data_IF_236419139049
#
_entry.id   IF_236419139049
#
_cell.length_a   1.000
_cell.length_b   1.000
_cell.length_c   1.000
_cell.angle_alpha   90.00
_cell.angle_beta   90.00
_cell.angle_gamma   90.00
#
_symmetry.space_group_name_H-M   'P 1'
#
loop_
_entity.id
_entity.type
_entity.pdbx_description
1 polymer ?
#
# COMPACT_ATOMS: atom_id res chain seq x y z
N UNK A 1 8.20 24.60 15.55
CA UNK A 1 7.35 23.94 15.97
C UNK A 1 6.98 23.08 14.78
N UNK A 2 7.11 21.96 14.33
CA UNK A 2 6.62 21.32 13.55
C UNK A 2 4.87 20.33 13.81
N UNK A 3 4.29 21.02 13.23
CA UNK A 3 2.72 20.30 13.67
C UNK A 3 3.25 19.17 13.33
N UNK A 4 2.53 18.28 14.47
CA UNK A 4 2.01 16.81 13.98
C UNK A 4 1.19 16.24 13.09
N UNK A 5 1.80 15.91 12.54
CA UNK A 5 1.18 15.42 11.17
C UNK A 5 -0.63 14.21 11.13
N UNK A 6 -1.49 14.86 10.81
CA UNK A 6 -2.94 13.77 10.53
C UNK A 6 -2.96 13.14 9.50
N UNK A 7 -2.51 11.79 9.87
CA UNK A 7 -2.92 10.77 8.44
C UNK A 7 -4.24 10.16 8.95
N UNK A 8 -4.85 9.66 7.81
CA UNK A 8 -6.19 9.04 7.40
C UNK A 8 -5.46 7.72 7.47
N UNK A 9 -6.36 6.95 7.76
CA UNK A 9 -6.70 5.64 7.05
C UNK A 9 -7.99 5.00 6.58
N UNK A 10 -7.87 4.60 5.40
CA UNK A 10 -9.10 4.54 4.85
C UNK A 10 -9.98 3.49 5.43
N UNK A 11 -10.87 3.26 5.81
CA UNK A 11 -11.69 2.68 6.52
C UNK A 11 -13.15 2.07 6.45
N UNK A 12 -12.67 1.57 4.83
CA UNK A 12 -13.98 0.96 3.83
C UNK A 12 -13.96 -0.45 5.01
N UNK A 13 -12.27 -0.96 4.54
CA UNK A 13 -12.92 -2.75 5.04
C UNK A 13 -10.74 -2.90 5.59
N UNK A 14 -10.52 -3.83 6.24
CA UNK A 14 -9.22 -4.22 6.53
C UNK A 14 -8.77 -3.75 7.55
N UNK A 15 -7.19 -3.58 7.56
CA UNK A 15 -6.44 -3.84 8.83
C UNK A 15 -6.40 -2.50 9.55
N UNK A 16 -7.55 -1.76 9.55
CA UNK A 16 -7.27 0.16 10.16
C UNK A 16 -6.81 0.19 11.66
N UNK A 17 -7.36 -0.60 12.56
CA UNK A 17 -6.88 -0.33 14.06
C UNK A 17 -5.54 -0.29 13.92
N UNK A 18 -4.86 -1.65 13.15
CA UNK A 18 -3.57 -1.63 13.49
C UNK A 18 -2.75 -0.93 12.97
N UNK A 19 -3.14 -0.02 11.87
CA UNK A 19 -2.42 1.12 11.19
C UNK A 19 -3.08 2.19 12.14
N UNK A 20 -4.05 2.24 12.27
CA UNK A 20 -4.04 3.55 13.72
C UNK A 20 -2.81 3.37 14.74
N UNK A 21 -2.78 2.47 15.46
CA UNK A 21 -1.90 1.91 16.66
C UNK A 21 -0.23 2.50 16.11
N UNK A 22 -0.08 1.53 14.64
CA UNK A 22 1.63 2.21 14.45
C UNK A 22 1.37 3.31 14.18
N UNK A 23 0.47 4.31 13.42
CA UNK A 23 1.01 5.20 12.98
C UNK A 23 0.77 6.37 14.30
N UNK A 24 0.03 6.24 15.46
CA UNK A 24 0.54 6.95 16.80
C UNK A 24 1.62 6.43 17.77
N UNK A 25 2.38 5.35 17.31
CA UNK A 25 3.60 5.26 17.60
C UNK A 25 4.54 5.88 16.82
N UNK A 26 4.36 6.04 15.72
CA UNK A 26 5.28 6.74 14.91
C UNK A 26 5.04 8.38 15.04
N UNK A 27 4.24 8.88 16.20
CA UNK A 27 4.08 10.26 16.20
C UNK A 27 3.70 11.33 15.17
N UNK A 28 2.23 10.15 14.66
CA UNK A 28 0.76 11.61 13.96
C UNK A 28 -0.23 11.35 14.76
N UNK A 29 -0.44 12.32 14.40
CA UNK A 29 -2.07 12.18 14.69
C UNK A 29 -3.31 11.46 13.48
N UNK A 30 -3.55 10.32 14.37
CA UNK A 30 -4.23 8.74 13.09
C UNK A 30 -5.55 8.76 13.12
N UNK A 31 -6.39 9.06 12.00
CA UNK A 31 -7.61 8.89 12.32
C UNK A 31 -8.52 8.30 11.16
N UNK A 32 -9.51 7.33 11.51
CA UNK A 32 -10.07 6.55 10.07
C UNK A 32 -10.71 7.29 9.57
N UNK A 33 -10.55 7.31 8.09
CA UNK A 33 -11.64 8.02 6.97
C UNK A 33 -12.68 6.97 5.65
N UNK A 34 -13.46 7.69 5.78
CA UNK A 34 -14.84 6.81 5.46
C UNK A 34 -15.35 7.60 4.22
N UNK A 35 -15.02 8.69 4.65
CA UNK A 35 -15.97 10.04 3.20
C UNK A 35 -15.00 10.78 2.60
N UNK A 36 -15.31 11.66 1.80
CA UNK A 36 -14.48 12.35 1.44
C UNK A 36 -14.23 14.00 1.76
N UNK A 37 -14.95 14.30 2.65
CA UNK A 37 -14.92 15.16 3.33
C UNK A 37 -14.08 14.95 4.67
N UNK A 38 -13.90 14.27 5.54
CA UNK A 38 -12.87 13.60 6.21
C UNK A 38 -10.95 13.05 4.94
N UNK A 39 -11.72 13.02 4.39
CA UNK A 39 -10.19 13.21 3.37
C UNK A 39 -9.79 14.19 2.92
N UNK A 40 -10.64 15.18 3.18
CA UNK A 40 -10.09 16.32 2.78
C UNK A 40 -9.25 17.47 3.94
N UNK A 41 -9.61 16.63 4.98
CA UNK A 41 -8.86 16.75 6.66
C UNK A 41 -7.70 16.55 6.91
N UNK A 42 -6.72 15.64 6.03
CA UNK A 42 -5.47 14.68 6.52
C UNK A 42 -4.95 14.62 5.33
N UNK A 43 -3.37 15.04 6.11
CA UNK A 43 -2.29 15.26 5.41
C UNK A 43 -1.58 14.40 4.88
N UNK A 44 -1.83 13.10 4.60
CA UNK A 44 -1.86 12.28 4.24
C UNK A 44 -2.80 11.15 4.58
N UNK A 45 -2.11 9.67 3.55
CA UNK A 45 -3.43 8.41 4.10
C UNK A 45 -2.46 7.46 3.56
N UNK A 46 -3.06 6.08 4.58
CA UNK A 46 -2.87 5.17 4.32
C UNK A 46 -3.91 4.20 3.87
N UNK A 47 -3.86 3.39 3.06
CA UNK A 47 -4.77 2.14 2.61
C UNK A 47 -4.30 1.00 2.73
N UNK A 48 -5.43 0.75 3.52
CA UNK A 48 -4.81 -0.86 4.35
C UNK A 48 -4.85 -1.89 4.06
N UNK A 49 -4.30 -3.02 4.37
CA UNK A 49 -4.39 -4.29 3.55
C UNK A 49 -6.31 -5.23 3.88
N UNK A 50 -6.35 -5.74 3.22
CA UNK A 50 -7.56 -6.45 2.78
C UNK A 50 -7.80 -7.20 1.44
N UNK A 51 -9.43 -7.13 1.55
CA UNK A 51 -9.64 -7.65 -0.14
C UNK A 51 -10.12 -6.74 -0.50
N UNK A 52 -8.62 -6.59 -1.94
CA UNK A 52 -8.23 -5.72 -2.45
C UNK A 52 -10.53 -5.19 -3.87
N UNK A 53 -10.66 -5.89 -4.17
CA UNK A 53 -11.69 -5.91 -5.05
C UNK A 53 -12.61 -5.83 -4.00
N UNK A 54 -13.11 -5.72 -3.14
CA UNK A 54 -14.16 -5.71 -2.07
C UNK A 54 -13.44 -3.75 -1.79
N UNK A 55 -12.48 -3.55 -1.23
CA UNK A 55 -12.16 -2.14 -1.12
C UNK A 55 -12.62 -1.69 -2.27
N UNK A 56 -11.92 -1.43 -3.40
CA UNK A 56 -12.26 -0.48 -4.48
C UNK A 56 -13.90 -0.65 -5.13
N UNK A 57 -14.83 -1.66 -4.93
CA UNK A 57 -16.72 -1.66 -5.01
C UNK A 57 -16.91 -0.49 -4.36
N UNK A 58 -16.33 -0.63 -2.84
CA UNK A 58 -16.66 0.18 -1.73
C UNK A 58 -16.61 1.51 -1.39
N UNK A 59 -14.89 1.79 -2.48
CA UNK A 59 -14.82 2.58 -2.57
C UNK A 59 -15.75 3.19 -3.71
N UNK A 60 -16.04 3.26 -4.60
CA UNK A 60 -17.07 3.58 -5.83
C UNK A 60 -18.41 3.77 -4.71
N UNK A 61 -19.04 3.04 -4.80
CA UNK A 61 -20.20 2.84 -3.78
C UNK A 61 -20.31 4.04 -2.72
N UNK A 62 -19.16 4.32 -2.05
CA UNK A 62 -19.37 5.61 -1.21
C UNK A 62 -18.81 6.64 -1.41
N UNK A 63 -18.70 7.04 -2.96
CA UNK A 63 -18.27 7.88 -3.62
C UNK A 63 -16.38 8.28 -3.10
N UNK A 64 -16.11 7.36 -2.46
CA UNK A 64 -14.27 8.05 -2.49
C UNK A 64 -13.55 7.77 -3.33
N UNK A 65 -13.85 7.29 -4.42
CA UNK A 65 -12.56 6.88 -5.65
C UNK A 65 -12.15 7.96 -6.28
N UNK A 66 -12.93 8.63 -6.51
CA UNK A 66 -13.26 10.14 -7.44
C UNK A 66 -11.72 10.97 -6.51
N UNK A 67 -12.28 11.06 -5.56
CA UNK A 67 -11.88 12.44 -4.21
C UNK A 67 -10.16 11.63 -3.86
N UNK A 68 -10.08 10.13 -3.97
CA UNK A 68 -8.68 9.55 -3.58
C UNK A 68 -7.81 9.81 -5.10
N UNK A 69 -8.16 9.20 -6.28
CA UNK A 69 -8.10 9.95 -7.54
C UNK A 69 -6.88 11.33 -7.44
N UNK A 70 -8.11 12.23 -7.18
CA UNK A 70 -7.42 13.66 -7.11
C UNK A 70 -6.61 13.96 -6.25
N UNK A 71 -6.58 13.53 -4.86
CA UNK A 71 -5.58 13.89 -3.88
C UNK A 71 -4.42 13.31 -3.91
N UNK A 72 -4.53 11.87 -4.51
CA UNK A 72 -2.93 11.29 -5.15
C UNK A 72 -2.42 12.20 -6.13
N UNK A 73 -3.01 12.58 -7.13
CA UNK A 73 -2.67 12.75 -8.15
C UNK A 73 -2.25 14.60 -8.12
N UNK A 74 -2.70 15.37 -6.98
CA UNK A 74 -2.65 16.84 -6.54
C UNK A 74 -1.30 16.33 -5.46
N UNK A 75 -0.37 15.10 -5.15
CA UNK A 75 0.60 14.94 -4.49
C UNK A 75 0.87 14.40 -3.14
N UNK A 76 -0.85 14.72 -2.42
CA UNK A 76 -0.86 14.17 -1.37
C UNK A 76 0.11 12.58 -0.67
N UNK A 77 0.58 12.93 0.21
CA UNK A 77 1.31 11.20 0.64
C UNK A 77 0.16 10.51 0.86
N UNK A 78 0.49 9.41 0.38
CA UNK A 78 -0.34 8.11 0.17
C UNK A 78 1.17 6.92 0.64
N UNK A 79 0.20 5.50 1.27
CA UNK A 79 0.82 4.69 1.77
C UNK A 79 -0.16 3.58 1.52
N UNK A 80 0.36 2.61 1.04
CA UNK A 80 -0.36 1.66 0.62
C UNK A 80 0.00 -0.13 0.81
N UNK A 81 -0.64 -0.67 1.72
CA UNK A 81 -0.32 -1.94 2.60
C UNK A 81 -0.86 -3.70 1.92
N UNK A 82 -0.03 -4.50 1.22
CA UNK A 82 -0.82 -5.29 0.51
C UNK A 82 -1.83 -5.39 -0.58
N UNK A 83 -3.45 -4.88 -0.17
CA UNK A 83 -4.42 -4.86 -0.63
C UNK A 83 -4.55 -3.31 -1.22
N UNK A 84 -3.92 -2.33 -0.39
CA UNK A 84 -3.51 -1.25 -0.51
C UNK A 84 -2.63 -0.51 -1.74
N UNK A 85 -1.24 -1.78 -1.69
CA UNK A 85 -0.31 -1.60 -2.80
C UNK A 85 -1.12 -1.73 -4.23
N UNK A 86 -1.89 -2.71 -4.54
CA UNK A 86 -2.65 -2.96 -5.71
C UNK A 86 -3.67 -2.08 -6.24
N UNK A 87 -4.32 -1.44 -5.28
CA UNK A 87 -4.97 0.33 -5.45
C UNK A 87 -4.27 1.59 -5.79
N UNK A 88 -3.23 1.28 -5.41
CA UNK A 88 -1.99 2.42 -6.06
C UNK A 88 -1.37 1.62 -7.39
N UNK A 89 -1.70 0.74 -8.11
CA UNK A 89 -0.88 -0.08 -8.80
C UNK A 89 -1.71 0.66 -10.40
N UNK A 90 -0.92 1.36 -11.46
CA UNK A 90 -1.42 1.34 -12.49
C UNK A 90 -1.91 0.54 -13.30
N UNK A 91 -1.86 -1.27 -12.96
CA UNK A 91 -2.58 -2.46 -13.94
C UNK A 91 -2.25 -3.22 -12.59
N UNK A 92 -2.79 -3.85 -12.75
CA UNK A 92 -3.27 -5.52 -12.26
C UNK A 92 -3.12 -6.50 -12.68
N UNK A 93 -2.50 -7.54 -12.34
CA UNK A 93 -2.22 -9.09 -13.20
C UNK A 93 -3.21 -10.04 -12.22
N UNK A 94 -3.71 -10.78 -12.58
CA UNK A 94 -4.36 -11.84 -11.51
C UNK A 94 -3.68 -13.04 -11.69
N UNK A 95 -3.27 -14.28 -11.18
CA UNK A 95 -2.65 -15.49 -11.24
C UNK A 95 -3.11 -16.06 -12.31
N UNK A 96 -2.84 -16.55 -13.78
CA UNK A 96 -3.26 -16.96 -14.62
C UNK A 96 -3.40 -18.33 -14.32
N UNK A 97 -4.20 -19.15 -14.20
CA UNK A 97 -4.54 -20.89 -14.49
C UNK A 97 -3.04 -21.39 -15.81
N UNK A 98 -3.05 -20.69 -16.75
CA UNK A 98 -2.07 -21.30 -17.17
C UNK A 98 -0.99 -20.63 -17.61
N UNK A 99 -0.55 -19.78 -16.28
CA UNK A 99 0.97 -19.36 -16.27
C UNK A 99 2.18 -20.34 -15.02
N UNK A 100 1.83 -20.94 -14.89
CA UNK A 100 2.73 -22.17 -14.99
C UNK A 100 3.96 -22.76 -15.82
N UNK A 101 3.30 -22.09 -16.98
CA UNK A 101 4.28 -22.35 -18.18
C UNK A 101 5.13 -21.30 -18.76
N UNK A 102 4.72 -20.08 -18.15
CA UNK A 102 4.96 -18.74 -19.41
C UNK A 102 5.75 -17.45 -18.39
N UNK A 103 6.80 -17.09 -17.89
CA UNK A 103 7.29 -16.40 -16.93
C UNK A 103 7.12 -14.71 -17.21
N UNK A 104 5.73 -14.64 -18.01
CA UNK A 104 5.24 -13.37 -18.19
C UNK A 104 3.77 -12.81 -18.52
N UNK A 105 2.71 -13.61 -18.16
CA UNK A 105 1.95 -13.76 -18.47
C UNK A 105 0.63 -14.07 -17.11
N UNK A 106 -0.09 -12.60 -17.14
CA UNK A 106 -1.11 -12.42 -15.99
C UNK A 106 -2.16 -11.88 -16.80
N UNK A 107 -3.66 -12.23 -16.82
CA UNK A 107 -4.82 -11.60 -17.16
C UNK A 107 -5.10 -10.42 -16.18
N UNK A 108 -5.83 -9.16 -17.38
CA UNK A 108 -6.00 -7.91 -16.26
C UNK A 108 -7.15 -8.17 -15.49
N UNK A 109 -7.40 -7.53 -14.43
CA UNK A 109 -8.58 -7.86 -13.79
C UNK A 109 -9.88 -7.31 -14.04
N UNK A 110 -10.63 -7.63 -14.66
CA UNK A 110 -11.82 -6.89 -15.31
C UNK A 110 -12.51 -6.16 -14.05
N UNK A 111 -12.93 -4.93 -14.31
CA UNK A 111 -13.87 -4.33 -13.46
C UNK A 111 -13.49 -3.83 -12.10
N UNK A 112 -12.14 -4.15 -11.78
CA UNK A 112 -11.37 -3.68 -10.60
C UNK A 112 -10.82 -2.25 -10.83
N UNK A 113 -11.20 -1.22 -10.05
CA UNK A 113 -10.87 0.56 -10.08
C UNK A 113 -9.78 0.38 -9.02
N UNK A 114 -8.23 1.34 -9.62
CA UNK A 114 -7.60 2.14 -9.32
C UNK A 114 -7.81 3.13 -8.76
N UNK A 115 -6.75 3.52 -7.69
CA UNK A 115 -6.74 4.89 -7.07
C UNK A 115 -5.68 5.02 -8.22
N UNK A 116 -4.62 4.16 -8.32
CA UNK A 116 -3.11 4.73 -9.26
C UNK A 116 -2.12 5.65 -8.32
N UNK A 117 -1.31 6.38 -8.58
CA UNK A 117 0.00 6.70 -8.21
C UNK A 117 1.09 6.50 -8.53
N UNK A 118 1.60 4.91 -8.44
CA UNK A 118 2.50 4.21 -8.61
C UNK A 118 2.65 3.55 -10.18
N UNK A 119 3.37 4.05 -10.99
CA UNK A 119 3.46 3.37 -12.42
C UNK A 119 4.29 1.88 -11.86
N UNK A 120 3.43 0.66 -11.88
CA UNK A 120 3.50 -0.44 -11.50
C UNK A 120 2.79 -1.38 -12.07
N UNK A 121 3.07 -2.62 -12.31
CA UNK A 121 2.63 -3.24 -12.42
C UNK A 121 2.19 -4.24 -11.53
N UNK A 122 1.20 -4.91 -10.50
CA UNK A 122 1.29 -5.64 -9.74
C UNK A 122 0.46 -6.92 -9.72
N UNK A 123 0.83 -8.25 -9.35
CA UNK A 123 0.24 -9.23 -9.63
C UNK A 123 -0.10 -9.86 -8.21
N UNK A 124 -1.77 -10.43 -8.20
CA UNK A 124 -2.13 -10.54 -6.86
C UNK A 124 -2.39 -12.30 -6.76
N UNK A 125 -2.07 -12.46 -5.28
CA UNK A 125 -2.05 -13.79 -4.46
C UNK A 125 -0.82 -14.46 -5.44
N UNK A 126 0.68 -13.60 -5.41
CA UNK A 126 1.26 -13.98 -6.23
C UNK A 126 2.36 -15.10 -4.89
N UNK A 127 2.48 -14.51 -3.77
CA UNK A 127 3.27 -15.93 -2.86
C UNK A 127 2.84 -17.30 -2.82
N UNK A 128 2.27 -17.75 -3.65
CA UNK A 128 1.32 -19.55 -3.41
C UNK A 128 -0.09 -19.12 -3.34
N UNK A 129 -0.43 -20.46 -3.17
CA UNK A 129 -1.68 -21.14 -2.88
C UNK A 129 -2.08 -20.23 -1.23
N UNK A 130 -3.83 -20.06 -1.31
CA UNK A 130 -4.74 -19.75 -0.24
C UNK A 130 -4.03 -19.73 1.00
N UNK A 131 -3.30 -20.63 1.63
CA UNK A 131 -2.84 -21.28 3.08
C UNK A 131 -1.80 -20.71 3.10
N UNK A 132 -0.84 -19.93 2.48
CA UNK A 132 0.67 -19.36 2.29
C UNK A 132 0.77 -18.22 3.36
N UNK A 133 0.55 -17.70 4.67
CA UNK A 133 0.87 -16.80 5.35
C UNK A 133 2.78 -17.26 5.68
N UNK A 134 3.17 -15.70 5.44
CA UNK A 134 4.71 -16.28 6.14
C UNK A 134 5.44 -14.69 7.13
N UNK A 135 6.69 -14.68 7.80
CA UNK A 135 7.14 -14.04 8.34
C UNK A 135 8.59 -13.68 7.51
N UNK A 136 9.31 -12.55 7.25
CA UNK A 136 10.37 -12.41 6.85
C UNK A 136 11.14 -11.35 7.48
N UNK A 137 12.46 -11.53 7.43
CA UNK A 137 12.89 -10.52 7.37
C UNK A 137 13.69 -9.52 6.07
N UNK A 138 13.01 -8.24 5.82
CA UNK A 138 12.83 -7.44 4.50
C UNK A 138 13.71 -6.18 4.73
N UNK A 139 15.31 -6.49 4.42
CA UNK A 139 16.29 -5.24 3.74
C UNK A 139 14.92 -4.46 2.73
N UNK A 140 15.11 -3.04 3.30
CA UNK A 140 14.59 -2.17 3.07
C UNK A 140 15.04 -0.57 3.15
N UNK A 141 15.21 -0.53 1.73
CA UNK A 141 15.38 1.15 1.22
C UNK A 141 15.39 2.58 2.35
N UNK A 142 15.84 3.09 2.60
CA UNK A 142 15.10 4.51 3.61
C UNK A 142 14.95 3.72 5.03
N UNK A 143 14.64 2.83 5.19
CA UNK A 143 14.57 2.35 6.81
C UNK A 143 15.41 1.98 7.71
N UNK A 144 15.86 2.68 8.45
CA UNK A 144 17.34 2.48 9.18
C UNK A 144 17.71 1.13 10.35
N UNK A 145 17.94 1.15 10.28
CA UNK A 145 18.16 -0.40 11.94
C UNK A 145 18.44 -1.68 11.34
N UNK A 146 18.74 -1.57 9.98
CA UNK A 146 18.62 -3.25 9.23
C UNK A 146 16.89 -3.53 9.09
N UNK A 147 17.19 -4.91 8.82
CA UNK A 147 15.81 -5.60 8.40
C UNK A 147 14.64 -4.87 9.09
N UNK A 148 13.28 -4.83 8.48
CA UNK A 148 12.03 -4.67 8.93
C UNK A 148 11.36 -6.17 8.95
N UNK A 149 10.50 -6.34 9.64
CA UNK A 149 9.68 -7.62 9.91
C UNK A 149 8.38 -7.51 8.82
N UNK A 150 8.12 -8.09 7.97
CA UNK A 150 7.27 -8.53 6.82
C UNK A 150 6.45 -9.55 7.19
N UNK A 151 4.91 -9.34 7.59
CA UNK A 151 4.34 -10.49 7.44
C UNK A 151 3.34 -10.74 6.47
N UNK A 152 3.49 -11.48 5.62
CA UNK A 152 3.23 -11.58 4.10
C UNK A 152 2.03 -13.05 4.36
N UNK A 153 0.39 -12.07 3.91
CA UNK A 153 -0.70 -12.87 3.86
C UNK A 153 -1.17 -12.95 2.40
N UNK A 154 -1.42 -13.51 1.82
CA UNK A 154 -1.59 -13.54 0.33
C UNK A 154 -1.16 -12.34 -0.69
N UNK A 155 -0.11 -12.35 -0.15
CA UNK A 155 0.68 -10.81 -0.59
C UNK A 155 0.66 -10.93 -2.14
N UNK A 156 0.65 -9.84 -2.65
CA UNK A 156 1.10 -9.03 -3.86
C UNK A 156 2.35 -9.42 -3.96
N UNK A 157 2.81 -8.96 -5.47
CA UNK A 157 4.20 -8.08 -5.21
C UNK A 157 4.27 -7.73 -6.78
N UNK A 158 5.36 -6.74 -7.01
CA UNK A 158 5.43 -5.96 -8.04
C UNK A 158 6.20 -7.34 -9.50
N UNK A 159 5.77 -6.76 -10.61
CA UNK A 159 5.89 -7.59 -11.54
C UNK A 159 7.09 -6.55 -12.39
N UNK A 160 6.90 -5.24 -12.46
CA UNK A 160 7.58 -4.38 -13.30
C UNK A 160 6.90 -3.11 -12.87
N UNK A 161 8.09 -2.12 -12.89
CA UNK A 161 7.95 -0.65 -12.03
C UNK A 161 8.35 0.01 -13.43
N UNK A 162 7.54 1.67 -13.65
CA UNK A 162 8.37 2.57 -14.91
C UNK A 162 9.49 2.99 -14.52
N UNK A 163 10.26 4.19 -14.95
CA UNK A 163 11.09 5.13 -15.03
C UNK A 163 11.35 5.90 -13.61
N UNK A 164 9.70 6.43 -13.02
CA UNK A 164 9.86 7.15 -11.84
C UNK A 164 9.66 6.15 -10.60
N UNK A 165 9.60 5.25 -10.30
CA UNK A 165 9.34 4.16 -9.43
C UNK A 165 10.43 3.64 -9.23
N UNK A 166 10.56 3.85 -7.49
CA UNK A 166 12.01 3.29 -6.95
C UNK A 166 11.58 2.30 -6.23
N UNK A 167 12.56 0.98 -6.40
CA UNK A 167 12.49 -0.47 -5.48
C UNK A 167 13.12 -0.03 -4.54
N UNK A 168 12.59 -0.50 -3.44
CA UNK A 168 12.84 -0.34 -1.99
C UNK A 168 13.16 -1.36 -1.40
N UNK A 169 12.48 -2.21 -1.47
CA UNK A 169 12.57 -4.04 -0.86
C UNK A 169 12.25 -5.00 -2.15
N UNK A 170 13.61 -6.04 -2.11
CA UNK A 170 12.97 -7.25 -2.83
C UNK A 170 13.17 -8.49 -1.82
N UNK A 171 12.31 -9.62 -2.02
CA UNK A 171 12.26 -10.84 -1.33
C UNK A 171 11.75 -11.64 -1.87
N UNK A 172 12.74 -13.15 -2.63
CA UNK A 172 12.29 -14.35 -3.04
C UNK A 172 12.62 -14.05 -4.37
N UNK A 173 13.22 -12.89 -5.10
CA UNK A 173 13.89 -12.51 -6.29
C UNK A 173 12.19 -11.38 -6.60
N UNK A 174 11.57 -11.07 -5.92
CA UNK A 174 10.19 -10.72 -5.92
C UNK A 174 10.40 -8.72 -5.34
N UNK A 175 9.91 -8.42 -5.88
CA UNK A 175 9.51 -6.75 -5.84
C UNK A 175 8.63 -6.25 -4.58
N UNK A 176 9.08 -6.12 -3.27
CA UNK A 176 7.73 -6.18 -2.18
C UNK A 176 7.76 -4.95 -1.49
N UNK A 177 8.57 -3.77 -2.03
CA UNK A 177 8.30 -2.39 -1.62
C UNK A 177 8.55 -1.34 -2.59
N UNK A 178 7.81 -0.46 -2.79
CA UNK A 178 8.08 0.32 -4.31
C UNK A 178 7.83 1.74 -3.55
N UNK A 179 8.16 3.32 -4.46
CA UNK A 179 8.26 4.37 -3.58
C UNK A 179 8.24 4.93 -5.49
N UNK A 180 7.26 6.03 -5.56
CA UNK A 180 7.20 6.96 -6.56
C UNK A 180 6.81 8.41 -5.87
N UNK A 181 7.71 9.09 -6.27
CA UNK A 181 7.37 10.86 -5.29
C UNK A 181 6.64 10.15 -3.92
N UNK A 182 5.84 11.00 -3.25
CA UNK A 182 5.09 10.62 -2.33
C UNK A 182 4.10 9.65 -1.97
N UNK A 183 4.23 8.71 -3.21
CA UNK A 183 3.30 7.24 -2.75
C UNK A 183 4.52 6.25 -2.40
N UNK A 184 4.10 5.33 -1.50
CA UNK A 184 4.76 3.97 -0.91
C UNK A 184 3.97 3.18 -1.03
N UNK A 185 4.20 2.03 -1.25
CA UNK A 185 3.96 1.06 -1.05
C UNK A 185 4.81 -0.45 -0.52
N UNK A 186 3.87 -1.43 0.08
CA UNK A 186 4.71 -2.03 0.62
C UNK A 186 3.29 -3.56 0.24
N UNK A 187 4.18 -4.89 0.22
CA UNK A 187 3.08 -5.96 -0.55
C UNK A 187 2.82 -7.09 0.91
N UNK A 188 3.60 -6.40 2.05
CA UNK A 188 3.29 -6.89 3.10
C UNK A 188 3.08 -5.99 4.46
N UNK A 189 2.44 -6.83 5.61
CA UNK A 189 1.45 -6.11 6.53
C UNK A 189 2.79 -5.91 7.69
N UNK A 190 3.68 -4.96 7.94
CA UNK A 190 4.27 -3.88 9.13
C UNK A 190 3.23 -3.50 9.68
N UNK A 191 2.23 -3.38 9.68
CA UNK A 191 1.32 -2.96 10.80
C UNK A 191 0.74 -4.32 11.88
N UNK A 192 1.22 -5.28 11.19
CA UNK A 192 0.89 -6.66 12.21
C UNK A 192 2.09 -6.82 12.98
N UNK A 193 3.22 -6.06 13.04
CA UNK A 193 4.43 -6.38 13.47
C UNK A 193 4.74 -5.43 15.29
N UNK A 194 5.60 -5.33 15.86
CA UNK A 194 5.90 -4.72 16.69
C UNK A 194 6.89 -3.54 15.84
N UNK A 195 7.17 -3.89 14.54
CA UNK A 195 8.07 -3.25 13.98
C UNK A 195 7.50 -1.84 13.14
N UNK A 196 7.54 -0.68 13.40
CA UNK A 196 6.90 0.68 13.15
C UNK A 196 7.38 1.48 12.27
N UNK A 197 8.78 1.32 11.98
CA UNK A 197 9.85 1.81 11.24
C UNK A 197 8.81 2.11 9.65
N UNK A 198 8.26 1.12 9.40
CA UNK A 198 8.26 1.57 7.62
C UNK A 198 6.77 2.64 7.99
N UNK A 199 6.02 3.02 8.95
CA UNK A 199 5.31 3.69 9.57
C UNK A 199 5.47 4.79 9.59
N UNK A 200 6.89 5.22 10.43
CA UNK A 200 7.79 6.54 10.43
C UNK A 200 8.03 6.90 9.61
N UNK A 201 8.58 6.48 8.74
CA UNK A 201 9.07 6.26 7.13
C UNK A 201 8.28 7.27 6.37
N UNK A 202 6.85 6.79 6.40
CA UNK A 202 6.13 7.66 6.04
C UNK A 202 5.27 8.60 6.43
N UNK A 203 5.39 8.44 7.70
CA UNK A 203 5.41 9.78 8.47
C UNK A 203 6.41 11.03 7.96
N UNK A 204 7.41 10.69 7.85
CA UNK A 204 8.37 11.26 7.98
C UNK A 204 8.40 12.07 6.45
N UNK A 205 8.02 11.02 5.46
CA UNK A 205 6.97 11.82 4.02
C UNK A 205 6.18 12.55 4.22
N UNK A 206 5.17 12.58 5.11
CA UNK A 206 4.01 13.48 5.32
C UNK A 206 4.63 14.56 5.64
N UNK A 207 5.56 14.78 6.75
CA UNK A 207 6.56 15.89 7.50
C UNK A 207 6.86 17.13 6.00
N UNK A 208 7.28 16.15 5.50
CA UNK A 208 7.94 16.62 4.19
C UNK A 208 7.29 17.46 2.84
N UNK A 209 6.15 17.36 3.11
CA UNK A 209 5.14 17.86 1.73
C UNK A 209 4.59 19.28 2.78
N UNK A 210 4.23 19.44 4.11
CA UNK A 210 3.81 20.34 4.96
C UNK A 210 4.25 21.12 5.32
#
# INVERSE_FOLDING_TARGET
MTDTPVIGVLALQGDVREHLTALAVADALARPVRRPEELAEVDGLVIPGGESTTMSKLAVIFGMLEPLRERVASGMPVYGTCAGMILLADKILNPSPSSRLRSSGGDPVPGQETVGGIDMIVRRNAFGRQNESFEAAVEMDGVPGGPVEGVFIRAPWVESVGARAEVLAVHGGHIVAVRQGNALATSFHPELTGDHRVHALFTDMVRAVG
#
